data_IF_725964046728
#
_entry.id   IF_725964046728
#
_cell.length_a   1.000
_cell.length_b   1.000
_cell.length_c   1.000
_cell.angle_alpha   90.00
_cell.angle_beta   90.00
_cell.angle_gamma   90.00
#
_symmetry.space_group_name_H-M   'P 1'
#
loop_
_entity.id
_entity.type
_entity.pdbx_description
1 polymer ?
#
# COMPACT_ATOMS: atom_id res chain seq x y z
N UNK A 1 -23.75 -5.21 -29.47
CA UNK A 1 -24.45 -4.22 -28.03
C UNK A 1 -24.28 -4.36 -26.92
N UNK A 2 -24.40 -5.57 -26.57
CA UNK A 2 -24.14 -6.44 -25.07
C UNK A 2 -22.79 -6.29 -24.25
N UNK A 3 -21.84 -6.36 -25.77
CA UNK A 3 -20.61 -6.45 -24.70
C UNK A 3 -20.47 -4.69 -24.12
N UNK A 4 -20.57 -3.81 -24.90
CA UNK A 4 -20.67 -2.22 -24.18
C UNK A 4 -20.85 -2.34 -22.91
N UNK A 5 -22.05 -2.72 -22.77
CA UNK A 5 -23.09 -2.67 -21.37
C UNK A 5 -22.35 -3.35 -20.37
N UNK A 6 -21.50 -4.11 -20.24
CA UNK A 6 -20.78 -5.11 -19.85
C UNK A 6 -19.54 -4.67 -19.42
N UNK A 7 -19.06 -4.03 -20.12
CA UNK A 7 -17.70 -3.43 -19.76
C UNK A 7 -17.96 -2.23 -18.91
N UNK A 8 -18.65 -1.26 -19.38
CA UNK A 8 -19.20 -0.25 -18.71
C UNK A 8 -19.63 -0.47 -17.30
N UNK A 9 -20.30 -1.85 -16.91
CA UNK A 9 -20.64 -2.12 -15.47
C UNK A 9 -19.52 -2.43 -14.43
N UNK A 10 -18.59 -3.04 -15.36
CA UNK A 10 -17.47 -3.04 -14.83
C UNK A 10 -16.30 -2.00 -14.24
N UNK A 11 -16.35 -1.09 -14.87
CA UNK A 11 -15.70 0.10 -15.10
C UNK A 11 -16.04 0.79 -13.69
N UNK A 12 -17.64 0.91 -13.72
CA UNK A 12 -17.91 1.96 -12.50
C UNK A 12 -18.05 0.88 -10.93
N UNK A 13 -17.66 -0.25 -10.75
CA UNK A 13 -17.50 -1.41 -9.81
C UNK A 13 -15.67 -1.45 -9.54
N UNK A 14 -15.24 -0.03 -9.54
CA UNK A 14 -13.64 -0.02 -9.61
C UNK A 14 -13.59 0.56 -8.09
N UNK A 15 -14.01 -0.11 -6.52
CA UNK A 15 -13.38 0.50 -5.80
C UNK A 15 -12.33 -0.04 -4.92
N UNK A 16 -10.92 1.71 -5.05
CA UNK A 16 -9.94 1.28 -4.80
C UNK A 16 -9.72 1.02 -3.25
N UNK A 17 -9.37 -0.14 -3.00
CA UNK A 17 -8.69 -0.58 -1.62
C UNK A 17 -8.44 0.29 -0.88
N UNK A 18 -9.71 0.68 0.15
CA UNK A 18 -9.83 1.12 1.62
C UNK A 18 -8.62 1.10 2.40
N UNK A 19 -7.45 2.61 3.09
CA UNK A 19 -6.64 1.95 3.90
C UNK A 19 -7.50 1.97 5.21
N UNK A 20 -7.08 0.84 6.41
CA UNK A 20 -7.50 0.65 7.50
C UNK A 20 -7.43 1.93 8.14
N UNK A 21 -8.77 2.04 9.15
CA UNK A 21 -8.72 3.45 9.98
C UNK A 21 -8.12 3.42 10.25
N UNK A 22 -7.24 2.75 11.12
CA UNK A 22 -6.21 2.71 12.19
C UNK A 22 -4.67 4.03 11.44
N UNK A 23 -5.14 4.02 10.15
CA UNK A 23 -3.86 4.99 9.36
C UNK A 23 -4.04 6.05 9.39
N UNK A 24 -3.82 7.35 10.20
CA UNK A 24 -3.14 8.46 10.11
C UNK A 24 -3.46 8.83 8.41
N UNK A 25 -4.34 9.58 7.97
CA UNK A 25 -4.68 9.95 6.25
C UNK A 25 -3.97 11.79 6.46
N UNK A 26 -3.29 11.92 5.82
CA UNK A 26 -3.00 13.67 4.81
C UNK A 26 -4.04 14.06 3.75
N UNK A 27 -4.04 15.11 4.11
CA UNK A 27 -4.43 16.31 3.36
C UNK A 27 -3.08 16.46 2.35
N UNK A 28 -3.57 15.95 0.73
CA UNK A 28 -2.29 16.57 0.27
C UNK A 28 -2.02 18.30 -0.30
N UNK A 29 -3.12 19.18 0.37
CA UNK A 29 -3.48 20.67 0.23
C UNK A 29 -3.14 21.23 1.45
N UNK A 30 -2.93 20.13 2.63
CA UNK A 30 -2.58 21.19 3.57
C UNK A 30 -1.02 21.58 4.23
N UNK A 31 -0.39 22.96 3.98
CA UNK A 31 0.79 23.17 4.12
C UNK A 31 2.50 22.16 4.70
N UNK A 32 1.41 21.78 5.28
CA UNK A 32 2.24 20.58 6.44
C UNK A 32 2.25 19.30 5.79
N UNK A 33 2.36 19.28 5.06
CA UNK A 33 1.49 17.85 4.36
C UNK A 33 3.18 16.45 4.42
N UNK A 34 4.33 17.27 4.37
CA UNK A 34 5.34 16.77 4.33
C UNK A 34 5.73 15.68 5.95
N UNK A 35 5.61 16.65 6.82
CA UNK A 35 5.34 16.51 8.19
C UNK A 35 3.83 15.44 8.80
N UNK A 36 3.04 15.62 7.98
CA UNK A 36 1.63 14.89 8.52
C UNK A 36 2.39 13.46 7.80
N UNK A 37 2.95 13.35 7.11
CA UNK A 37 3.23 12.17 6.10
C UNK A 37 4.05 11.52 6.60
N UNK A 38 5.56 12.08 7.33
CA UNK A 38 6.53 11.50 8.27
C UNK A 38 5.36 10.55 9.15
N UNK A 39 4.99 11.71 10.36
CA UNK A 39 4.46 10.87 11.28
C UNK A 39 3.55 9.88 10.82
N UNK A 40 2.38 9.67 9.90
CA UNK A 40 1.86 8.99 9.32
C UNK A 40 2.30 7.55 8.98
N UNK A 41 3.72 7.74 8.76
CA UNK A 41 4.93 6.54 8.27
C UNK A 41 5.10 6.30 9.65
N UNK A 42 5.54 6.83 10.68
CA UNK A 42 6.05 6.57 11.89
C UNK A 42 4.72 5.95 12.86
N UNK A 43 3.93 6.46 12.67
CA UNK A 43 2.58 6.08 13.28
C UNK A 43 1.84 4.18 12.67
N UNK A 44 2.27 4.27 11.14
CA UNK A 44 1.69 2.94 10.58
C UNK A 44 2.92 1.77 10.81
N UNK A 45 4.35 2.36 10.71
CA UNK A 45 5.08 0.98 10.35
C UNK A 45 4.83 0.21 11.68
N UNK A 46 4.52 0.45 12.78
CA UNK A 46 4.81 -0.85 14.06
C UNK A 46 3.52 -1.94 14.14
N UNK A 47 2.10 -1.01 13.47
CA UNK A 47 1.22 -1.44 12.90
C UNK A 47 1.09 -2.29 11.66
N UNK A 48 2.26 -2.48 10.48
CA UNK A 48 2.48 -3.04 9.79
C UNK A 48 3.35 -4.86 10.34
N UNK A 49 3.45 -4.45 11.45
CA UNK A 49 4.11 -5.87 12.48
C UNK A 49 3.10 -6.71 11.99
N UNK A 50 1.46 -6.91 11.86
CA UNK A 50 0.40 -7.24 11.51
C UNK A 50 -0.57 -7.28 10.32
N UNK A 51 -0.79 -8.76 10.18
CA UNK A 51 -1.19 -8.76 8.34
C UNK A 51 -2.89 -7.79 8.56
N UNK A 52 -3.39 -7.11 7.99
CA UNK A 52 -3.95 -6.22 7.18
C UNK A 52 -5.13 -7.31 6.08
N UNK A 53 -5.70 -8.38 6.70
CA UNK A 53 -6.79 -8.74 5.93
C UNK A 53 -7.69 -7.80 4.74
N UNK A 54 -8.08 -6.99 5.59
CA UNK A 54 -9.09 -5.76 4.75
C UNK A 54 -8.46 -5.15 3.67
N UNK A 55 -6.95 -5.41 3.08
CA UNK A 55 -6.02 -5.12 2.43
C UNK A 55 -5.06 -6.35 1.33
N UNK A 56 -5.55 -7.08 1.70
CA UNK A 56 -4.79 -8.38 1.39
C UNK A 56 -2.99 -8.29 1.75
N UNK A 57 -2.55 -7.49 2.86
CA UNK A 57 -1.24 -7.08 3.36
C UNK A 57 -0.70 -8.24 4.20
N UNK A 58 0.22 -9.09 3.79
CA UNK A 58 0.78 -9.48 4.78
C UNK A 58 1.53 -8.91 5.93
N UNK A 59 2.23 -9.55 7.13
CA UNK A 59 2.98 -9.05 8.12
C UNK A 59 4.34 -8.35 7.25
N UNK A 60 5.11 -7.32 7.80
CA UNK A 60 5.68 -6.67 7.23
C UNK A 60 6.90 -6.43 8.15
N UNK A 61 6.96 -7.29 9.66
CA UNK A 61 7.95 -7.63 10.63
C UNK A 61 7.73 -8.47 11.36
N UNK A 62 8.32 -9.40 11.32
CA UNK A 62 9.49 -9.95 10.47
C UNK A 62 8.87 -9.81 9.13
N UNK A 63 9.40 -9.33 8.09
CA UNK A 63 9.31 -9.90 7.03
C UNK A 63 9.59 -11.47 6.47
N UNK A 64 8.89 -12.26 5.87
CA UNK A 64 9.59 -13.79 5.64
C UNK A 64 9.42 -13.68 4.29
N UNK A 65 10.82 -14.02 3.93
CA UNK A 65 11.17 -14.13 2.14
C UNK A 65 11.60 -15.77 2.46
N UNK A 66 10.70 -15.99 1.18
CA UNK A 66 10.88 -17.50 1.59
C UNK A 66 12.15 -17.81 0.51
N UNK A 67 12.37 -17.19 -0.44
CA UNK A 67 13.64 -17.15 -1.09
C UNK A 67 13.75 -16.11 -1.91
N UNK A 68 15.34 -15.90 -2.35
CA UNK A 68 15.74 -14.61 -2.79
C UNK A 68 17.06 -14.89 -3.87
N UNK A 69 16.93 -14.37 -4.84
CA UNK A 69 18.00 -14.45 -5.96
C UNK A 69 18.39 -13.23 -5.91
N UNK A 70 20.07 -13.04 -5.47
CA UNK A 70 20.60 -11.93 -5.66
C UNK A 70 21.38 -12.30 -7.10
N UNK A 71 21.38 -11.09 -8.00
CA UNK A 71 23.02 -11.23 -9.41
C UNK A 71 23.31 -10.45 -8.67
N UNK A 72 25.45 -10.87 -8.94
CA UNK A 72 26.34 -10.11 -8.82
C UNK A 72 26.01 -8.53 -9.66
N UNK A 73 26.34 -7.45 -9.27
CA UNK A 73 26.27 -6.36 -9.95
C UNK A 73 27.80 -6.00 -10.62
N UNK A 74 28.04 -5.37 -12.21
CA UNK A 74 29.21 -5.03 -12.69
C UNK A 74 30.10 -4.13 -11.49
N UNK A 75 30.30 -3.42 -10.71
CA UNK A 75 30.52 -2.76 -9.61
C UNK A 75 31.91 -3.07 -9.35
N UNK A 76 32.41 -2.22 -9.75
CA UNK A 76 34.26 -2.24 -8.91
C UNK A 76 34.20 -1.49 -7.96
N UNK A 77 34.05 -2.17 -6.73
CA UNK A 77 34.64 -1.69 -5.04
C UNK A 77 35.92 -1.37 -5.14
#
# INVERSE_FOLDING_TARGET
>A
MNCIILVLVAAILSEGAKLPSTFKKCNRKQPDVKECVLEAAQDALPQLAKPFRSINTPSLDPLEIAEATIKGGAGTV
#
